data_IF_042737373796
#
_entry.id   IF_042737373796
#
_cell.length_a   1.000
_cell.length_b   1.000
_cell.length_c   1.000
_cell.angle_alpha   90.00
_cell.angle_beta   90.00
_cell.angle_gamma   90.00
#
_symmetry.space_group_name_H-M   'P 1'
#
loop_
_entity.id
_entity.type
_entity.pdbx_description
1 polymer ?
#
# COMPACT_ATOMS: atom_id res chain seq x y z
N UNK A 1 -0.87 8.19 3.22
CA UNK A 1 -1.08 9.24 2.30
C UNK A 1 -1.96 8.46 1.12
N UNK A 2 -2.86 8.30 0.94
CA UNK A 2 -3.26 7.62 0.03
C UNK A 2 -3.31 7.89 -1.46
N UNK A 3 -4.17 8.76 -1.95
CA UNK A 3 -4.28 9.42 -3.81
C UNK A 3 -3.64 10.04 -3.86
N UNK A 4 -2.39 10.40 -3.61
CA UNK A 4 -1.31 10.91 -3.65
C UNK A 4 -0.87 11.46 -5.20
N UNK A 5 -1.03 10.18 -6.13
CA UNK A 5 -0.56 10.08 -7.67
C UNK A 5 -1.29 10.51 -8.20
N UNK A 6 -2.73 11.42 -7.74
CA UNK A 6 -3.28 12.19 -8.61
C UNK A 6 -3.18 13.73 -8.38
N UNK A 7 -2.37 13.73 -7.75
CA UNK A 7 -1.96 15.55 -7.61
C UNK A 7 -0.49 15.60 -8.53
N UNK A 8 0.20 14.89 -8.92
CA UNK A 8 1.03 15.08 -10.05
C UNK A 8 0.74 15.38 -12.03
N UNK A 9 1.54 15.83 -12.05
CA UNK A 9 0.93 16.02 -13.80
C UNK A 9 2.20 16.41 -14.25
N UNK A 10 2.63 16.37 -15.70
CA UNK A 10 3.96 17.38 -16.67
C UNK A 10 2.71 18.51 -17.69
N UNK A 11 3.81 19.90 -17.23
CA UNK A 11 3.63 20.38 -17.97
C UNK A 11 4.09 20.13 -19.43
N UNK A 12 5.06 19.31 -19.78
CA UNK A 12 5.59 18.84 -20.85
C UNK A 12 4.50 17.19 -21.49
N UNK A 13 3.97 17.62 -22.51
CA UNK A 13 3.14 16.33 -22.75
C UNK A 13 4.08 15.13 -23.51
N UNK A 14 5.02 15.51 -24.24
CA UNK A 14 6.51 14.46 -24.48
C UNK A 14 7.06 14.17 -23.30
N UNK A 15 6.91 14.56 -22.27
CA UNK A 15 7.83 13.53 -20.97
C UNK A 15 7.77 11.92 -20.97
N UNK A 16 8.71 11.42 -21.47
CA UNK A 16 8.59 9.92 -21.29
C UNK A 16 8.43 9.77 -19.61
N UNK A 17 7.33 9.00 -18.92
CA UNK A 17 7.35 8.78 -17.46
C UNK A 17 8.58 7.55 -17.34
N UNK A 18 8.77 7.33 -16.21
CA UNK A 18 9.36 6.47 -15.83
C UNK A 18 8.68 4.78 -15.82
N UNK A 19 8.70 3.86 -15.63
CA UNK A 19 7.56 2.39 -15.93
C UNK A 19 7.34 2.41 -14.90
N UNK A 20 7.47 2.15 -13.67
CA UNK A 20 7.33 2.47 -12.66
C UNK A 20 6.01 3.30 -11.98
N UNK A 21 6.07 4.50 -12.82
CA UNK A 21 4.59 5.47 -12.53
C UNK A 21 3.42 4.92 -13.03
N UNK A 22 3.50 3.89 -14.07
CA UNK A 22 2.03 3.34 -14.33
C UNK A 22 1.51 2.13 -13.07
N UNK A 23 2.60 1.35 -12.15
CA UNK A 23 2.34 0.72 -11.17
C UNK A 23 1.53 1.79 -9.99
N UNK A 24 2.09 3.14 -9.95
CA UNK A 24 1.53 4.02 -8.66
C UNK A 24 -0.12 4.81 -9.86
N UNK A 25 0.13 4.64 -10.80
CA UNK A 25 -0.81 5.54 -11.56
C UNK A 25 -0.69 6.98 -11.72
N UNK A 26 0.31 7.74 -11.94
CA UNK A 26 0.83 8.88 -12.18
C UNK A 26 0.96 8.94 -13.41
N UNK A 27 -0.07 10.10 -13.87
CA UNK A 27 -0.28 10.35 -15.18
C UNK A 27 0.38 11.67 -15.96
N UNK A 28 0.11 11.65 -16.91
CA UNK A 28 0.50 13.25 -17.32
C UNK A 28 0.17 14.24 -16.93
N UNK A 29 -1.77 13.86 -17.19
CA UNK A 29 -2.49 15.01 -16.56
C UNK A 29 -2.78 14.44 -15.27
N UNK A 30 -2.88 15.57 -14.67
CA UNK A 30 -3.04 15.35 -13.08
C UNK A 30 -4.60 15.82 -12.74
N UNK A 31 -5.17 15.38 -11.43
CA UNK A 31 -6.64 16.04 -11.22
C UNK A 31 -6.88 17.13 -10.94
N UNK A 32 -5.76 17.95 -10.16
CA UNK A 32 -5.62 19.33 -9.61
C UNK A 32 -5.26 20.42 -11.02
N UNK A 33 -4.24 19.81 -11.72
CA UNK A 33 -3.84 20.39 -12.44
C UNK A 33 -2.24 21.54 -11.90
N UNK A 34 -1.96 21.30 -10.59
CA UNK A 34 -0.96 22.03 -9.89
C UNK A 34 0.38 21.90 -10.44
N UNK A 35 1.21 21.27 -11.30
CA UNK A 35 1.95 21.31 -12.12
C UNK A 35 2.11 22.58 -12.93
N UNK A 36 0.88 22.96 -13.18
CA UNK A 36 0.82 24.15 -13.67
C UNK A 36 1.46 25.66 -13.08
N UNK A 37 1.28 25.65 -11.70
CA UNK A 37 1.23 26.72 -11.15
C UNK A 37 2.76 26.84 -9.90
N UNK A 38 2.95 25.06 -9.36
CA UNK A 38 4.00 24.94 -8.57
C UNK A 38 5.15 23.50 -9.43
N UNK A 39 6.21 23.61 -9.49
CA UNK A 39 7.20 22.81 -10.37
C UNK A 39 7.59 21.84 -9.53
N UNK A 40 6.86 22.06 -7.95
CA UNK A 40 7.28 20.67 -7.17
C UNK A 40 5.97 19.29 -7.91
N UNK A 41 5.30 19.47 -8.27
CA UNK A 41 4.24 18.53 -8.89
C UNK A 41 4.44 18.68 -10.53
N UNK A 42 5.29 18.92 -10.92
CA UNK A 42 5.67 19.19 -12.97
C UNK A 42 6.73 17.78 -12.59
N UNK A 43 6.29 16.28 -13.02
CA UNK A 43 7.20 15.49 -13.07
C UNK A 43 7.93 15.35 -14.12
N UNK A 44 8.19 16.26 -14.95
CA UNK A 44 8.78 16.72 -16.08
C UNK A 44 10.42 17.59 -15.79
N UNK A 45 9.99 17.95 -14.11
CA UNK A 45 10.95 18.92 -13.93
C UNK A 45 11.60 18.09 -12.68
N UNK A 46 10.75 17.36 -11.60
CA UNK A 46 10.80 16.81 -10.89
C UNK A 46 9.98 15.68 -10.30
N UNK A 47 11.09 14.13 -11.10
CA UNK A 47 10.58 13.14 -11.73
C UNK A 47 10.56 11.91 -10.39
N UNK A 48 11.45 12.81 -9.24
CA UNK A 48 11.37 12.02 -8.08
C UNK A 48 10.62 12.67 -6.93
N UNK A 49 10.08 13.58 -7.29
CA UNK A 49 9.01 13.99 -5.93
C UNK A 49 8.16 13.31 -6.18
N UNK A 50 7.60 12.32 -6.61
CA UNK A 50 6.31 11.31 -6.17
C UNK A 50 6.57 10.33 -5.56
N UNK A 51 8.21 10.22 -5.37
CA UNK A 51 8.54 9.17 -4.83
C UNK A 51 8.71 9.53 -2.83
N UNK A 52 8.46 10.63 -2.61
CA UNK A 52 8.63 11.20 -1.34
C UNK A 52 7.24 11.24 -0.90
N UNK A 53 6.29 10.52 -1.12
CA UNK A 53 4.73 10.10 -0.92
C UNK A 53 4.33 9.42 -1.04
N UNK A 54 2.57 8.78 -0.46
CA UNK A 54 2.59 7.70 -0.24
C UNK A 54 3.02 6.79 0.96
N UNK A 55 3.00 7.80 2.28
CA UNK A 55 3.70 7.40 3.14
C UNK A 55 2.19 6.84 4.07
N UNK A 56 3.38 5.87 5.42
CA UNK A 56 2.39 6.76 6.58
C UNK A 56 3.36 7.91 7.33
N UNK A 57 2.42 9.05 7.84
CA UNK A 57 3.02 10.32 8.56
C UNK A 57 3.00 9.93 10.02
N UNK A 58 3.43 10.07 11.00
CA UNK A 58 4.05 10.48 12.54
C UNK A 58 3.55 11.26 12.82
N UNK A 59 2.84 12.03 13.67
CA UNK A 59 2.87 12.83 14.42
C UNK A 59 2.62 13.01 15.72
N UNK A 60 3.52 13.56 16.30
CA UNK A 60 3.29 13.72 17.74
C UNK A 60 2.35 15.02 18.22
N UNK A 61 1.15 15.16 18.52
CA UNK A 61 -0.19 16.00 18.76
C UNK A 61 0.42 16.73 19.76
N UNK A 62 0.80 16.24 20.67
CA UNK A 62 1.21 17.15 22.06
C UNK A 62 2.48 17.80 22.01
N UNK A 63 3.09 18.08 20.70
CA UNK A 63 4.60 18.90 20.49
C UNK A 63 4.36 19.44 19.11
N UNK A 64 4.00 20.90 19.32
CA UNK A 64 3.36 21.48 17.91
C UNK A 64 4.16 21.75 16.86
N UNK A 65 5.79 21.73 17.69
CA UNK A 65 6.42 22.31 16.50
C UNK A 65 7.24 21.15 16.66
N UNK A 66 7.27 19.96 16.58
CA UNK A 66 8.28 19.03 16.27
C UNK A 66 7.44 18.45 14.98
N UNK A 67 8.54 18.06 13.61
CA UNK A 67 8.22 17.82 12.17
C UNK A 67 7.59 16.24 12.68
N UNK A 68 6.56 16.53 11.30
CA UNK A 68 6.07 15.20 11.33
C UNK A 68 7.16 14.58 10.53
N UNK A 69 7.07 12.84 10.69
CA UNK A 69 8.18 11.73 10.02
C UNK A 69 7.48 10.80 8.68
N UNK A 70 7.37 10.63 7.88
CA UNK A 70 7.64 9.83 6.74
C UNK A 70 7.70 8.36 7.36
N UNK A 71 7.04 6.97 7.86
CA UNK A 71 7.78 5.93 7.59
C UNK A 71 8.03 5.27 7.43
N UNK A 72 8.84 5.42 6.56
CA UNK A 72 9.11 4.49 5.01
C UNK A 72 9.16 2.83 4.97
N UNK A 73 9.43 2.70 6.53
CA UNK A 73 9.46 1.01 6.86
C UNK A 73 8.40 0.75 6.81
N UNK A 74 7.22 0.91 6.80
CA UNK A 74 5.84 0.92 6.25
C UNK A 74 5.68 0.49 4.76
N UNK A 75 6.48 0.69 3.56
CA UNK A 75 6.54 1.12 2.30
C UNK A 75 5.48 2.11 1.72
N UNK A 76 5.78 2.05 0.52
CA UNK A 76 5.31 2.83 0.29
C UNK A 76 3.87 2.90 -1.06
N UNK A 77 2.60 2.96 -1.09
CA UNK A 77 1.34 2.45 -1.48
C UNK A 77 0.30 3.79 -1.29
N UNK A 78 -1.08 3.45 -1.95
CA UNK A 78 -2.01 4.45 -1.40
C UNK A 78 -2.72 4.06 0.33
N UNK A 79 -2.02 4.15 1.13
CA UNK A 79 -2.14 3.98 2.24
C UNK A 79 -4.06 4.39 2.57
N UNK A 80 -4.76 3.79 3.53
CA UNK A 80 -5.97 3.99 3.37
C UNK A 80 -5.81 4.32 5.25
N UNK A 81 -5.52 3.38 5.72
CA UNK A 81 -5.54 3.40 7.79
C UNK A 81 -3.84 2.20 7.62
N UNK A 82 -3.99 2.84 9.20
CA UNK A 82 -2.53 2.07 9.70
C UNK A 82 -3.61 1.77 11.48
N UNK A 83 -3.49 0.70 11.32
CA UNK A 83 -4.29 -0.22 12.59
C UNK A 83 -3.21 -1.25 13.21
N UNK A 84 -2.94 -0.41 14.37
CA UNK A 84 -1.46 -0.25 15.22
C UNK A 84 -2.07 -1.53 16.25
N UNK A 85 -1.42 -2.52 16.44
CA UNK A 85 -1.79 -3.72 17.60
C UNK A 85 -0.04 -3.76 18.40
N UNK A 86 -0.59 -4.81 19.27
CA UNK A 86 0.86 -4.87 20.19
C UNK A 86 0.74 -6.77 19.87
N UNK A 87 2.07 -7.30 19.56
CA UNK A 87 2.11 -8.61 19.79
C UNK A 87 2.40 -9.35 20.93
N UNK A 88 1.99 -10.58 21.35
CA UNK A 88 2.11 -10.81 22.86
C UNK A 88 3.23 -11.35 23.40
N UNK A 89 4.53 -10.88 22.49
CA UNK A 89 5.99 -10.83 22.58
C UNK A 89 6.25 -9.12 22.74
N UNK A 90 5.55 -8.48 22.76
CA UNK A 90 5.33 -6.74 22.93
C UNK A 90 5.98 -5.95 21.68
N UNK A 91 6.06 -6.51 20.63
CA UNK A 91 6.84 -5.59 19.29
C UNK A 91 5.50 -4.98 18.93
N UNK A 92 5.62 -4.17 18.09
CA UNK A 92 4.59 -3.15 17.37
C UNK A 92 4.40 -4.05 16.13
N UNK A 93 2.74 -4.00 15.61
CA UNK A 93 2.37 -4.73 14.63
C UNK A 93 1.66 -3.41 13.97
N UNK A 94 1.46 -3.33 12.86
CA UNK A 94 0.54 -2.34 12.10
C UNK A 94 0.13 -2.94 10.62
N UNK A 95 -0.84 -2.94 10.78
CA UNK A 95 -1.76 -3.49 9.94
C UNK A 95 -1.79 -2.41 8.93
N UNK A 96 -2.26 -2.37 7.11
CA UNK A 96 -2.15 -1.65 6.10
C UNK A 96 -2.74 -2.09 4.95
N UNK A 97 -4.01 -1.20 4.57
CA UNK A 97 -4.20 -1.69 3.13
C UNK A 97 -3.68 -0.44 2.11
N UNK A 98 -3.94 -1.10 0.76
CA UNK A 98 -3.93 -0.68 -0.48
C UNK A 98 -4.95 0.19 -1.24
N UNK A 99 -5.33 1.30 -0.95
CA UNK A 99 -6.51 1.30 -1.47
C UNK A 99 -6.60 1.42 -2.97
N UNK A 100 -6.42 0.50 -4.04
CA UNK A 100 -6.44 0.42 -5.28
C UNK A 100 -7.48 -1.29 -5.69
N UNK A 101 -7.87 -1.29 -6.98
CA UNK A 101 -8.77 -2.46 -7.42
C UNK A 101 -6.85 -3.41 -7.62
N UNK A 102 -6.84 -4.27 -6.64
CA UNK A 102 -6.24 -5.33 -6.99
C UNK A 102 -5.17 -5.53 -6.70
N UNK A 103 -4.98 -4.22 -5.87
CA UNK A 103 -3.60 -4.10 -4.84
C UNK A 103 -3.63 -4.68 -3.70
N UNK A 104 -2.90 -5.07 -2.82
CA UNK A 104 -2.74 -5.84 -1.22
C UNK A 104 -2.54 -5.43 0.02
N UNK A 105 -3.25 -6.29 0.78
CA UNK A 105 -2.65 -6.36 2.53
C UNK A 105 -1.45 -6.01 2.89
N UNK A 106 -1.15 -5.15 4.08
CA UNK A 106 0.28 -5.25 4.09
C UNK A 106 0.30 -5.69 5.89
N UNK A 107 1.34 -6.10 6.57
CA UNK A 107 1.78 -6.21 8.03
C UNK A 107 3.06 -5.50 8.10
N UNK A 108 3.43 -4.27 9.00
CA UNK A 108 4.77 -4.45 9.60
C UNK A 108 4.62 -4.56 10.83
N UNK A 109 6.31 -5.46 11.35
CA UNK A 109 6.19 -6.01 12.68
C UNK A 109 7.56 -5.27 12.40
N UNK A 110 7.51 -4.55 14.18
CA UNK A 110 8.84 -3.73 14.75
C UNK A 110 9.41 -4.78 14.98
N UNK A 111 11.41 -4.78 15.45
CA UNK A 111 12.19 -5.28 15.75
C UNK A 111 12.01 -5.26 17.10
N UNK A 112 12.14 -3.92 17.98
CA UNK A 112 11.67 -3.38 19.23
C UNK A 112 10.75 -3.68 19.54
N UNK A 113 10.41 -3.63 21.07
CA UNK A 113 9.45 -3.93 21.98
C UNK A 113 8.68 -2.40 22.33
N UNK A 114 7.67 -2.32 22.38
CA UNK A 114 6.83 -1.22 23.05
C UNK A 114 6.48 -1.87 24.49
N UNK A 115 7.38 -0.35 25.49
CA UNK A 115 7.43 -0.53 26.46
C UNK A 115 6.68 1.08 27.21
N UNK A 116 5.93 1.02 28.06
CA UNK A 116 4.90 2.35 28.67
C UNK A 116 6.40 2.96 29.35
N UNK A 117 5.95 4.25 28.68
CA UNK A 117 7.28 5.66 28.91
C UNK A 117 8.42 5.19 28.32
N UNK A 118 8.68 4.78 27.47
CA UNK A 118 9.52 4.04 26.75
C UNK A 118 10.27 4.59 25.48
N UNK A 119 11.15 4.46 24.77
CA UNK A 119 11.65 5.34 23.63
C UNK A 119 10.59 4.87 22.73
N UNK A 120 10.31 5.25 22.04
CA UNK A 120 9.23 4.51 20.56
C UNK A 120 9.53 5.22 19.68
N UNK A 121 10.90 5.90 19.23
CA UNK A 121 11.52 6.75 17.92
C UNK A 121 11.91 6.01 17.15
N UNK A 122 12.21 4.46 17.31
CA UNK A 122 12.80 3.97 16.32
C UNK A 122 11.74 2.69 16.24
N UNK A 123 10.41 2.24 16.81
CA UNK A 123 9.43 1.25 16.37
C UNK A 123 8.86 1.19 15.28
N UNK A 124 9.21 2.22 14.66
CA UNK A 124 8.34 2.25 12.84
C UNK A 124 9.54 2.48 11.96
N UNK A 125 10.70 2.28 12.42
CA UNK A 125 11.62 2.98 11.91
C UNK A 125 12.38 1.44 11.09
N UNK A 126 12.80 0.76 12.25
CA UNK A 126 13.39 -0.38 12.59
C UNK A 126 12.81 -1.80 12.55
N UNK A 127 12.30 -2.91 11.46
CA UNK A 127 10.91 -3.40 11.71
C UNK A 127 11.00 -4.44 10.62
N UNK A 128 10.51 -4.93 10.13
CA UNK A 128 9.67 -5.74 8.84
C UNK A 128 8.50 -5.77 8.11
N UNK A 129 8.41 -5.52 6.84
CA UNK A 129 7.46 -5.84 6.51
C UNK A 129 6.46 -7.00 5.57
N UNK A 130 6.09 -6.93 5.25
CA UNK A 130 5.12 -8.45 5.07
C UNK A 130 3.68 -7.85 3.48
N UNK A 131 3.97 -8.65 2.83
CA UNK A 131 2.38 -8.86 2.19
C UNK A 131 1.50 -10.03 2.52
N UNK A 132 0.49 -10.11 2.28
CA UNK A 132 -1.02 -11.05 2.72
C UNK A 132 -0.89 -11.74 1.49
N UNK A 133 -0.81 -13.11 1.52
CA UNK A 133 -1.03 -14.23 0.42
C UNK A 133 -1.97 -14.82 0.97
N UNK A 134 -3.65 -15.13 0.08
CA UNK A 134 -4.32 -15.84 0.60
C UNK A 134 -4.45 -17.24 -0.01
N UNK A 135 -4.77 -18.25 0.56
CA UNK A 135 -4.95 -19.38 -0.12
C UNK A 135 -6.72 -20.17 -0.38
N UNK A 136 -6.65 -20.90 -1.16
CA UNK A 136 -8.11 -21.04 -1.43
C UNK A 136 -8.81 -22.30 -0.27
N UNK A 137 -7.89 -22.44 0.74
CA UNK A 137 -8.49 -23.64 1.95
C UNK A 137 -9.11 -22.89 3.21
N UNK A 138 -9.33 -21.31 2.59
CA UNK A 138 -9.45 -20.48 4.54
C UNK A 138 -8.32 -19.99 4.80
N UNK A 139 -7.06 -20.16 4.36
CA UNK A 139 -5.84 -19.54 5.11
C UNK A 139 -5.12 -18.72 4.60
N UNK A 140 -4.37 -18.22 4.92
CA UNK A 140 -3.34 -17.13 4.12
C UNK A 140 -2.28 -16.97 5.12
N UNK A 141 -0.92 -16.51 4.48
CA UNK A 141 0.50 -16.71 5.00
C UNK A 141 0.78 -14.62 4.95
N UNK A 142 1.57 -14.53 5.75
CA UNK A 142 2.54 -13.52 5.90
C UNK A 142 4.18 -12.70 5.30
N UNK A 143 4.24 -13.01 3.61
CA UNK A 143 5.13 -12.85 3.24
C UNK A 143 6.44 -12.28 3.33
N UNK A 144 7.47 -11.84 3.93
CA UNK A 144 8.49 -11.22 4.20
C UNK A 144 8.94 -10.33 3.02
N UNK A 145 8.82 -9.19 2.87
CA UNK A 145 9.78 -8.16 1.74
C UNK A 145 10.82 -8.31 2.12
N UNK A 146 12.02 -8.96 1.70
CA UNK A 146 13.23 -8.90 1.69
C UNK A 146 14.30 -8.84 0.48
N UNK A 147 15.09 -8.46 0.54
CA UNK A 147 16.15 -8.17 -0.49
C UNK A 147 16.26 -9.76 -1.07
N UNK A 148 16.39 -11.03 -0.46
CA UNK A 148 15.98 -12.39 -0.72
C UNK A 148 14.87 -12.60 -1.45
N UNK A 149 13.36 -12.03 -1.50
CA UNK A 149 12.13 -12.51 -1.56
C UNK A 149 12.01 -12.23 -2.61
N UNK A 150 12.52 -10.81 -2.39
CA UNK A 150 12.03 -9.65 -3.85
C UNK A 150 13.17 -9.58 -5.10
N UNK A 151 14.36 -9.92 -4.36
CA UNK A 151 15.76 -9.69 -5.48
C UNK A 151 15.52 -8.23 -5.75
N UNK A 152 15.31 -7.38 -4.86
CA UNK A 152 15.50 -5.91 -4.50
C UNK A 152 16.42 -5.42 -3.28
N UNK A 153 16.78 -3.86 -3.84
CA UNK A 153 17.41 -3.60 -2.35
C UNK A 153 16.84 -2.86 -1.19
N UNK A 154 16.83 -2.83 0.18
CA UNK A 154 15.57 -2.64 0.84
C UNK A 154 14.93 -1.10 1.16
N UNK A 155 16.30 -0.36 0.44
CA UNK A 155 15.85 0.91 -0.28
C UNK A 155 14.85 1.00 -1.55
N UNK A 156 14.72 0.10 -2.20
CA UNK A 156 13.79 0.28 -2.81
C UNK A 156 12.57 -1.21 -2.98
N UNK A 157 12.47 -2.29 -2.22
CA UNK A 157 11.30 -2.09 -1.00
C UNK A 157 10.18 -1.17 -0.56
N UNK A 158 11.12 -0.17 -0.02
CA UNK A 158 10.49 0.46 0.91
C UNK A 158 9.79 1.64 -0.41
N UNK A 159 10.05 1.71 -1.61
CA UNK A 159 9.59 2.81 -2.47
C UNK A 159 8.74 2.35 -3.50
N UNK A 160 8.94 1.19 -3.67
CA UNK A 160 8.88 0.22 -4.95
C UNK A 160 7.60 -1.42 -4.15
N UNK A 161 7.52 -0.92 -2.77
CA UNK A 161 6.50 -1.91 -2.45
C UNK A 161 5.51 -2.63 -3.41
N UNK A 162 4.89 -1.97 -3.63
CA UNK A 162 3.88 -2.68 -4.92
C UNK A 162 4.57 -3.94 -5.51
N UNK A 163 5.53 -3.47 -6.30
CA UNK A 163 6.35 -4.21 -7.18
C UNK A 163 6.81 -5.42 -6.29
N UNK A 164 7.12 -4.98 -4.99
CA UNK A 164 7.99 -5.90 -4.34
C UNK A 164 7.14 -7.22 -3.64
N UNK A 165 6.13 -6.62 -3.37
CA UNK A 165 4.81 -7.41 -3.09
C UNK A 165 4.20 -8.49 -4.34
N UNK A 166 4.29 -7.49 -5.84
CA UNK A 166 4.11 -8.70 -6.34
C UNK A 166 4.84 -10.39 -7.16
N UNK A 167 6.46 -9.68 -6.61
CA UNK A 167 7.21 -10.18 -6.54
C UNK A 167 6.83 -11.44 -5.61
N UNK A 168 6.74 -11.66 -4.72
CA UNK A 168 6.45 -12.45 -3.51
C UNK A 168 4.64 -13.08 -3.95
N UNK A 169 4.23 -13.00 -5.13
CA UNK A 169 2.79 -13.58 -5.15
C UNK A 169 1.56 -12.98 -4.05
N UNK A 170 1.68 -11.62 -3.55
CA UNK A 170 0.81 -11.31 -2.64
C UNK A 170 -0.69 -11.25 -3.73
N UNK A 171 -1.77 -11.67 -3.00
CA UNK A 171 -3.02 -11.77 -3.31
C UNK A 171 -3.81 -10.49 -3.72
N UNK A 172 -3.77 -10.39 -4.76
CA UNK A 172 -4.93 -9.30 -5.56
C UNK A 172 -5.94 -9.54 -4.76
N UNK A 173 -6.40 -7.57 -4.03
CA UNK A 173 -7.58 -7.49 -3.28
C UNK A 173 -8.94 -6.57 -3.46
N UNK A 174 -10.11 -6.83 -3.08
CA UNK A 174 -11.14 -5.88 -3.80
C UNK A 174 -11.07 -4.55 -2.99
N UNK A 175 -9.82 -3.73 -3.17
CA UNK A 175 -9.40 -2.49 -2.58
C UNK A 175 -9.85 -2.27 -1.11
N UNK A 176 -8.37 -2.66 -0.74
CA UNK A 176 -8.43 -2.91 1.45
C UNK A 176 -8.71 -1.36 1.25
N UNK A 177 -9.69 -0.85 1.85
CA UNK A 177 -9.75 0.60 2.70
C UNK A 177 -9.44 -0.24 4.32
N UNK A 178 -10.29 0.36 4.82
CA UNK A 178 -9.83 0.72 6.59
C UNK A 178 -9.97 -1.04 7.15
N UNK A 179 -8.66 -0.91 8.02
CA UNK A 179 -8.59 -2.08 8.99
C UNK A 179 -8.90 -1.63 10.45
N UNK A 180 -9.18 -2.89 11.02
CA UNK A 180 -9.59 -2.32 12.17
C UNK A 180 -9.25 -3.78 13.08
N UNK A 181 -8.13 -3.93 14.35
CA UNK A 181 -7.76 -4.90 15.00
C UNK A 181 -8.85 -5.17 16.46
N UNK A 182 -8.86 -6.48 16.89
CA UNK A 182 -10.21 -6.86 18.02
C UNK A 182 -9.22 -6.38 19.48
N UNK A 183 -9.54 -5.69 20.25
CA UNK A 183 -8.73 -5.56 21.04
C UNK A 183 -8.83 -6.67 22.70
N UNK A 184 -10.26 -7.35 22.69
CA UNK A 184 -10.50 -8.41 23.22
C UNK A 184 -9.89 -9.46 22.15
N UNK A 185 -9.82 -10.26 21.31
CA UNK A 185 -9.44 -11.55 20.74
C UNK A 185 -8.74 -10.87 19.56
N UNK A 186 -7.51 -12.41 19.09
CA UNK A 186 -6.74 -12.48 18.06
C UNK A 186 -7.26 -12.23 16.56
N UNK A 187 -8.11 -11.47 16.18
CA UNK A 187 -9.21 -10.95 15.08
C UNK A 187 -8.27 -9.74 14.55
N UNK A 188 -8.29 -9.35 12.90
CA UNK A 188 -8.37 -8.35 12.35
C UNK A 188 -9.70 -8.01 11.76
N UNK A 189 -9.89 -7.14 11.38
CA UNK A 189 -11.25 -6.94 10.05
C UNK A 189 -10.65 -5.77 8.90
N UNK A 190 -11.02 -6.46 7.69
CA UNK A 190 -10.34 -5.44 6.57
C UNK A 190 -11.78 -5.19 5.99
N UNK A 191 -12.56 -3.93 5.26
CA UNK A 191 -12.82 -3.97 4.33
C UNK A 191 -12.22 -3.56 2.85
N UNK A 192 -13.28 -4.50 2.23
CA UNK A 192 -12.67 -4.66 0.38
C UNK A 192 -14.27 -3.86 0.53
N UNK A 193 -13.87 -2.78 -0.31
CA UNK A 193 -15.00 -1.96 -0.62
C UNK A 193 -15.26 -2.02 -1.88
N UNK A 194 -14.85 -2.30 -2.93
CA UNK A 194 -15.65 -3.00 -4.06
C UNK A 194 -14.29 -3.22 -5.37
N UNK A 195 -15.00 -4.30 -6.31
CA UNK A 195 -14.19 -4.72 -7.48
C UNK A 195 -15.12 -5.21 -8.42
N UNK A 196 -15.30 -3.36 -9.11
CA UNK A 196 -15.92 -3.76 -10.62
C UNK A 196 -15.02 -4.77 -11.66
N UNK A 197 -14.02 -4.69 -11.22
CA UNK A 197 -13.17 -5.12 -12.68
C UNK A 197 -12.65 -6.80 -12.20
N UNK A 198 -13.03 -6.93 -10.70
CA UNK A 198 -12.77 -8.50 -10.63
C UNK A 198 -13.23 -9.68 -11.50
N UNK A 199 -12.57 -10.61 -12.21
CA UNK A 199 -13.09 -11.09 -12.76
C UNK A 199 -13.96 -11.31 -14.19
N UNK A 200 -13.61 -9.80 -14.40
CA UNK A 200 -14.63 -9.13 -15.94
C UNK A 200 -13.13 -9.37 -16.90
N UNK A 201 -13.83 -9.21 -18.26
CA UNK A 201 -12.90 -9.56 -19.33
C UNK A 201 -13.15 -8.45 -19.76
N UNK A 202 -12.01 -8.33 -21.15
CA UNK A 202 -11.82 -6.92 -22.09
C UNK A 202 -12.87 -7.39 -23.20
N UNK A 203 -12.74 -6.91 -24.17
CA UNK A 203 -13.69 -6.60 -25.34
C UNK A 203 -13.02 -8.23 -26.10
N UNK A 204 -11.46 -8.47 -26.40
CA UNK A 204 -10.76 -9.23 -26.71
C UNK A 204 -10.70 -10.10 -25.87
N UNK A 205 -11.70 -10.64 -24.88
CA UNK A 205 -11.73 -11.76 -24.24
C UNK A 205 -10.74 -12.06 -22.98
N UNK A 206 -9.75 -11.04 -22.96
CA UNK A 206 -8.94 -11.25 -22.01
C UNK A 206 -9.04 -10.52 -20.63
N UNK A 207 -8.93 -11.28 -19.78
CA UNK A 207 -9.03 -10.62 -18.26
C UNK A 207 -8.92 -9.14 -18.13
N UNK A 208 -9.31 -8.58 -17.20
CA UNK A 208 -8.56 -7.21 -16.60
C UNK A 208 -7.85 -7.69 -15.71
N UNK A 209 -6.33 -6.55 -15.85
CA UNK A 209 -5.38 -7.05 -14.53
C UNK A 209 -5.47 -5.71 -13.39
N UNK A 210 -4.98 -5.98 -12.70
CA UNK A 210 -4.07 -4.58 -12.02
C UNK A 210 -3.17 -3.98 -12.77
N UNK A 211 -2.28 -3.31 -12.50
CA UNK A 211 -1.27 -2.21 -13.06
C UNK A 211 -0.05 -3.04 -13.18
N UNK A 212 0.32 -3.75 -12.35
CA UNK A 212 1.01 -4.69 -12.37
C UNK A 212 0.76 -5.88 -13.80
N UNK A 213 -0.53 -6.07 -14.19
CA UNK A 213 -0.93 -7.19 -15.15
C UNK A 213 -0.98 -8.72 -14.42
N UNK A 214 -1.41 -8.59 -13.39
CA UNK A 214 -1.90 -9.84 -12.58
C UNK A 214 -3.63 -10.05 -13.17
N UNK A 215 -4.15 -11.27 -12.94
CA UNK A 215 -5.40 -11.20 -13.14
C UNK A 215 -6.03 -11.05 -12.08
N UNK A 216 -7.32 -10.31 -12.22
CA UNK A 216 -8.16 -10.09 -10.85
C UNK A 216 -9.15 -11.05 -11.08
N UNK A 217 -8.96 -12.62 -10.76
CA UNK A 217 -9.49 -13.64 -10.90
C UNK A 217 -10.71 -13.63 -9.54
N UNK A 218 -11.45 -13.84 -9.19
CA UNK A 218 -12.87 -14.31 -7.72
C UNK A 218 -11.39 -15.43 -7.21
N UNK A 219 -11.57 -15.15 -5.79
CA UNK A 219 -10.80 -16.07 -4.70
C UNK A 219 -11.69 -15.79 -3.54
N UNK A 220 -10.86 -16.74 -2.73
CA UNK A 220 -11.54 -16.59 -1.08
C UNK A 220 -11.94 -15.52 -0.59
N UNK A 221 -10.99 -14.46 -0.67
CA UNK A 221 -11.43 -13.14 0.18
C UNK A 221 -12.22 -12.59 -1.09
N UNK A 222 -12.23 -12.59 -1.90
CA UNK A 222 -12.68 -11.82 -3.49
C UNK A 222 -13.67 -12.92 -4.12
N UNK A 223 -14.80 -12.82 -3.69
CA UNK A 223 -15.68 -14.08 -4.02
C UNK A 223 -16.31 -13.87 -5.00
N UNK A 224 -16.57 -12.39 -5.86
CA UNK A 224 -17.71 -12.09 -6.79
C UNK A 224 -17.01 -11.34 -7.77
N UNK A 225 -17.64 -11.75 -8.87
CA UNK A 225 -16.96 -10.94 -10.11
C UNK A 225 -17.81 -10.04 -10.28
N UNK A 226 -17.46 -8.65 -10.51
CA UNK A 226 -17.91 -7.58 -10.95
C UNK A 226 -18.44 -7.30 -9.56
N UNK A 227 -17.66 -7.15 -8.76
CA UNK A 227 -18.51 -6.72 -7.18
C UNK A 227 -18.22 -5.17 -7.03
N UNK A 228 -19.91 -5.18 -6.87
CA UNK A 228 -20.32 -3.55 -6.91
C UNK A 228 -20.51 -2.92 -5.62
N UNK A 229 -20.45 -3.79 -4.42
CA UNK A 229 -20.90 -3.72 -2.90
C UNK A 229 -20.40 -3.86 -2.06
N UNK A 230 -18.92 -4.60 -2.21
CA UNK A 230 -17.64 -5.16 -1.22
C UNK A 230 -18.14 -5.81 -0.19
N UNK A 231 -16.87 -6.04 1.01
CA UNK A 231 -17.55 -7.69 1.93
C UNK A 231 -16.00 -7.18 3.06
N UNK A 232 -16.60 -7.53 4.01
CA UNK A 232 -15.19 -7.79 5.29
C UNK A 232 -15.02 -8.45 5.40
N UNK A 233 -13.28 -8.81 4.89
CA UNK A 233 -12.66 -9.90 5.59
C UNK A 233 -12.18 -9.85 6.69
N UNK A 234 -12.02 -11.19 7.30
CA UNK A 234 -11.66 -11.11 8.95
C UNK A 234 -10.63 -12.20 9.49
#
# INVERSE_FOLDING_TARGET
>A
EENFNGYFGSTDAAFERPEDYKRYGIELESRYAYEKFDERYDISRHPNEPYRFGYVVEIDPSKPEEMPVERTALGRFKHENAACALAPDGRVVVYLGDDERGEYMYKYVSNGVYVPGGDTSTLLDDGKLYAARFDTDLTGEWVELTPDSTGMSQAEICVFTRQAATKVGATTMDRPEWIAVNPISVQGYCALTNNSRRGVRNEDGTLRTNAAGEEMVPNGPNPREANNYGQIVR
#
